data_IF_723773996459
#
_entry.id   IF_723773996459
#
_cell.length_a   1.000
_cell.length_b   1.000
_cell.length_c   1.000
_cell.angle_alpha   90.00
_cell.angle_beta   90.00
_cell.angle_gamma   90.00
#
_symmetry.space_group_name_H-M   'P 1'
#
loop_
_entity.id
_entity.type
_entity.pdbx_description
1 polymer ?
#
# COMPACT_ATOMS: atom_id res chain seq x y z
N UNK A 1 -10.82 16.79 0.96
CA UNK A 1 -9.35 16.12 0.96
C UNK A 1 -9.32 15.31 0.22
N UNK A 2 -8.45 15.52 -0.89
CA UNK A 2 -8.27 14.40 -2.34
C UNK A 2 -6.79 13.40 -1.01
N UNK A 3 -7.69 12.10 -1.06
CA UNK A 3 -7.18 10.90 -0.50
C UNK A 3 -6.19 10.80 -1.08
N UNK A 4 -4.65 11.14 -0.72
CA UNK A 4 -3.06 10.70 -1.26
C UNK A 4 -3.08 9.35 -0.55
N UNK A 5 -3.67 8.42 -1.76
CA UNK A 5 -3.45 7.29 -1.05
C UNK A 5 -4.25 6.47 -2.87
N UNK A 6 -4.27 5.34 -2.13
CA UNK A 6 -4.34 4.23 -3.74
C UNK A 6 -5.37 2.86 -3.16
N UNK A 7 -6.44 2.62 -3.61
CA UNK A 7 -7.25 1.63 -2.77
C UNK A 7 -7.56 0.20 -3.55
N UNK A 8 -7.90 -0.94 -3.51
CA UNK A 8 -8.14 -1.89 -4.13
C UNK A 8 -9.34 -2.83 -3.03
N UNK A 9 -9.59 -3.12 -4.76
CA UNK A 9 -11.25 -4.09 -4.13
C UNK A 9 -10.94 -5.39 -4.68
N UNK A 10 -9.82 -6.20 -3.62
CA UNK A 10 -9.84 -7.87 -3.67
C UNK A 10 -10.85 -8.71 -3.08
N UNK A 11 -10.74 -9.59 -3.84
CA UNK A 11 -12.23 -10.98 -3.60
C UNK A 11 -11.62 -11.76 -2.96
N UNK A 12 -10.80 -12.31 -2.34
CA UNK A 12 -10.38 -13.57 -1.31
C UNK A 12 -11.72 -14.68 -0.76
N UNK A 13 -11.18 -15.62 -0.92
CA UNK A 13 -12.25 -16.91 -0.55
C UNK A 13 -13.68 -16.68 -0.52
N UNK A 14 -14.03 -15.69 -1.67
CA UNK A 14 -15.56 -15.43 -2.01
C UNK A 14 -16.13 -14.64 -0.89
N UNK A 15 -15.59 -13.34 0.00
CA UNK A 15 -15.31 -12.42 0.67
C UNK A 15 -14.62 -11.46 -0.29
N UNK A 16 -15.12 -10.15 0.01
CA UNK A 16 -14.75 -8.70 -0.63
C UNK A 16 -14.23 -7.99 0.46
N UNK A 17 -12.60 -7.41 0.20
CA UNK A 17 -12.39 -6.84 1.13
C UNK A 17 -11.96 -5.70 0.53
N UNK A 18 -11.43 -4.44 1.14
CA UNK A 18 -10.83 -3.28 0.62
C UNK A 18 -9.61 -2.89 1.50
N UNK A 19 -8.82 -3.11 0.59
CA UNK A 19 -7.10 -2.85 0.50
C UNK A 19 -7.59 -0.79 0.81
N UNK A 20 -6.34 -0.45 1.56
CA UNK A 20 -6.14 1.16 1.69
C UNK A 20 -5.27 1.47 1.58
N UNK A 21 -4.20 2.57 1.12
CA UNK A 21 -2.97 3.11 1.30
C UNK A 21 -3.58 3.98 1.73
N UNK A 22 -2.59 4.42 2.82
CA UNK A 22 -3.18 6.38 3.13
C UNK A 22 -1.63 7.07 3.72
N UNK A 23 -1.58 7.93 3.33
CA UNK A 23 -0.32 8.98 3.38
C UNK A 23 -0.55 9.74 4.41
N UNK A 24 -0.23 10.08 5.82
CA UNK A 24 0.42 10.74 6.74
C UNK A 24 1.43 11.88 6.28
N UNK A 25 1.59 12.56 5.59
CA UNK A 25 2.72 13.76 5.44
C UNK A 25 2.81 14.02 6.60
N UNK A 26 2.34 14.61 7.68
CA UNK A 26 2.88 15.32 9.23
C UNK A 26 3.76 14.11 9.59
N UNK A 27 3.69 13.02 9.44
CA UNK A 27 4.31 11.52 10.17
C UNK A 27 5.26 11.49 9.01
N UNK A 28 5.33 11.56 8.31
CA UNK A 28 6.32 11.10 6.94
C UNK A 28 6.23 9.32 6.92
N UNK A 29 4.69 9.48 7.43
CA UNK A 29 4.64 7.32 7.19
C UNK A 29 3.38 7.16 6.20
N UNK A 30 3.49 6.18 5.83
CA UNK A 30 2.08 5.22 4.94
C UNK A 30 1.82 4.50 5.91
N UNK A 31 0.40 4.63 5.51
CA UNK A 31 -0.29 3.62 6.20
C UNK A 31 -1.33 2.22 5.82
N UNK A 32 -1.23 0.75 5.96
CA UNK A 32 -1.97 0.00 5.04
C UNK A 32 -3.29 -0.25 5.66
N UNK A 33 -3.93 0.07 5.47
CA UNK A 33 -5.59 -0.58 5.93
C UNK A 33 -6.14 -1.44 5.38
N UNK A 34 -7.02 -2.72 5.56
CA UNK A 34 -7.83 -3.81 5.04
C UNK A 34 -9.11 -3.90 5.90
N UNK A 35 -10.04 -3.08 5.19
CA UNK A 35 -11.45 -2.98 5.77
C UNK A 35 -11.89 -2.26 6.98
N UNK A 36 -10.58 -1.40 7.04
CA UNK A 36 -10.81 -0.33 7.78
C UNK A 36 -9.53 -0.46 9.45
N UNK A 37 -9.18 -1.18 9.17
CA UNK A 37 -8.40 -1.96 10.29
C UNK A 37 -6.71 -1.90 9.56
N UNK A 38 -6.10 -1.45 10.74
CA UNK A 38 -4.83 -1.11 9.83
C UNK A 38 -3.42 -2.76 9.94
N UNK A 39 -3.39 -3.01 9.20
CA UNK A 39 -2.27 -3.72 9.22
C UNK A 39 -1.20 -3.66 8.98
N UNK A 40 -0.55 -2.39 7.90
CA UNK A 40 1.07 -2.61 8.14
C UNK A 40 1.10 -0.73 8.32
N UNK A 41 2.85 -0.47 8.07
CA UNK A 41 2.89 0.90 8.29
C UNK A 41 4.37 0.98 7.75
N UNK A 42 4.52 2.22 6.89
CA UNK A 42 6.14 2.03 6.17
C UNK A 42 6.65 3.44 6.36
N UNK A 43 7.65 3.72 6.54
CA UNK A 43 8.41 5.18 5.90
C UNK A 43 8.14 5.98 4.76
N UNK A 44 7.54 6.78 5.16
CA UNK A 44 7.45 7.63 3.44
C UNK A 44 8.42 8.67 3.28
N UNK A 45 9.05 9.70 4.51
CA UNK A 45 9.68 10.43 4.49
C UNK A 45 11.10 10.05 3.61
N UNK A 46 11.71 8.88 3.62
CA UNK A 46 13.15 8.61 3.03
C UNK A 46 12.86 8.49 1.09
N UNK A 47 11.54 8.27 0.90
CA UNK A 47 11.60 8.08 -0.23
C UNK A 47 11.25 9.23 -1.35
N UNK A 48 10.72 10.44 -0.31
CA UNK A 48 10.83 11.24 -1.16
C UNK A 48 12.18 12.93 -1.17
N UNK A 49 12.96 11.93 -0.63
CA UNK A 49 14.14 12.88 -0.58
C UNK A 49 15.41 12.94 -1.20
N UNK A 50 14.76 11.48 -2.64
CA UNK A 50 16.02 10.34 -3.50
C UNK A 50 16.84 9.02 -2.67
N UNK A 51 16.94 9.72 -1.66
CA UNK A 51 17.83 9.01 -0.78
C UNK A 51 17.27 7.07 -1.22
N UNK A 52 18.07 7.18 -2.42
CA UNK A 52 17.84 5.80 -2.83
C UNK A 52 18.69 4.68 -1.73
N UNK A 53 19.01 4.83 -0.89
CA UNK A 53 19.82 4.31 0.12
C UNK A 53 19.06 3.28 0.93
N UNK A 54 17.35 3.39 0.64
CA UNK A 54 16.65 3.05 1.81
C UNK A 54 15.64 1.44 0.46
N UNK A 55 15.80 -0.13 1.02
CA UNK A 55 15.41 -0.84 0.05
C UNK A 55 13.56 0.02 -0.09
N UNK A 56 13.34 -0.50 -1.31
CA UNK A 56 12.08 -0.07 -1.55
C UNK A 56 10.95 -0.96 -0.83
N UNK A 57 10.15 -0.37 0.21
CA UNK A 57 9.21 -0.60 1.41
C UNK A 57 8.74 -2.00 1.11
N UNK A 58 8.74 -3.42 1.41
CA UNK A 58 7.41 -3.73 1.58
C UNK A 58 6.67 -3.79 2.12
N UNK A 59 5.66 -4.26 2.60
CA UNK A 59 4.84 -4.36 3.45
C UNK A 59 4.29 -5.64 3.05
N UNK A 60 4.23 -6.64 4.05
CA UNK A 60 3.95 -8.06 4.20
C UNK A 60 2.68 -8.11 5.07
N UNK A 61 1.53 -8.51 4.17
CA UNK A 61 0.11 -8.85 5.48
C UNK A 61 -0.76 -9.76 5.04
N UNK A 62 -1.91 -10.12 5.85
CA UNK A 62 -2.63 -11.10 5.26
C UNK A 62 -4.08 -10.38 5.72
N UNK A 63 -4.68 -11.51 4.21
CA UNK A 63 -6.51 -11.01 4.19
C UNK A 63 -7.18 -12.15 4.11
N UNK A 64 -8.04 -12.52 5.04
CA UNK A 64 -8.47 -13.72 5.01
C UNK A 64 -7.35 -15.23 4.96
N UNK A 65 -6.22 -14.92 5.42
CA UNK A 65 -5.80 -16.18 5.47
C UNK A 65 -4.77 -16.35 4.30
N UNK A 66 -4.90 -15.05 3.15
CA UNK A 66 -4.09 -14.79 1.66
C UNK A 66 -2.75 -14.12 2.02
N UNK A 67 -1.31 -14.61 1.70
CA UNK A 67 -0.33 -13.54 1.86
C UNK A 67 -0.96 -12.63 0.88
N UNK A 68 -0.44 -11.16 1.44
CA UNK A 68 -0.48 -9.61 0.67
C UNK A 68 0.65 -8.89 0.95
N UNK A 69 0.99 -9.17 -0.85
CA UNK A 69 2.35 -7.50 -0.37
C UNK A 69 1.86 -6.35 -1.04
N UNK A 70 1.98 -5.68 -0.48
CA UNK A 70 2.07 -3.76 -0.88
C UNK A 70 3.85 -3.83 -1.21
N UNK A 71 3.78 -3.72 -2.40
CA UNK A 71 5.45 -3.14 -2.74
C UNK A 71 5.22 -1.35 -3.29
N UNK A 72 6.18 -0.59 -2.46
CA UNK A 72 5.91 0.75 -2.41
C UNK A 72 7.11 1.32 -3.37
N UNK A 73 7.13 1.97 -4.45
CA UNK A 73 7.80 2.30 -5.29
C UNK A 73 7.91 3.86 -5.31
N UNK A 74 9.79 4.61 -5.18
CA UNK A 74 9.27 5.91 -5.05
C UNK A 74 9.25 6.20 -6.91
N UNK A 75 8.61 7.07 -7.46
CA UNK A 75 8.56 8.00 -8.05
C UNK A 75 9.21 9.36 -8.19
N UNK A 76 9.45 10.08 -9.45
CA UNK A 76 9.96 11.21 -9.37
C UNK A 76 9.64 12.46 -8.26
N UNK A 77 8.19 12.35 -8.87
CA UNK A 77 6.95 13.29 -8.13
C UNK A 77 5.70 12.67 -7.10
N UNK A 78 5.89 11.36 -7.22
CA UNK A 78 4.70 10.81 -6.37
C UNK A 78 5.03 9.27 -6.23
N UNK A 79 4.20 8.57 -5.43
CA UNK A 79 4.73 7.31 -4.80
C UNK A 79 3.58 6.05 -5.70
N UNK A 80 4.59 5.19 -6.42
CA UNK A 80 3.46 4.04 -6.70
C UNK A 80 3.27 2.54 -6.11
N UNK A 81 2.39 2.42 -6.53
CA UNK A 81 2.02 1.20 -5.07
C UNK A 81 1.47 -0.19 -6.14
N UNK A 82 2.31 -1.29 -6.06
CA UNK A 82 1.71 -2.43 -6.12
C UNK A 82 0.90 -3.66 -5.43
N UNK A 83 -0.09 -4.00 -5.47
CA UNK A 83 -0.35 -4.83 -4.17
C UNK A 83 -0.22 -6.16 -5.13
N UNK A 84 0.22 -6.84 -4.36
CA UNK A 84 -0.13 -8.30 -5.05
C UNK A 84 -0.35 -9.63 -4.07
N UNK A 85 -1.59 -10.31 -4.27
CA UNK A 85 -2.45 -10.96 -3.33
C UNK A 85 -2.33 -12.50 -3.95
N UNK A 86 -1.77 -13.46 -3.06
CA UNK A 86 -1.34 -14.77 -3.62
C UNK A 86 -0.43 -14.90 -5.03
N UNK A 87 0.66 -13.41 -4.56
CA UNK A 87 1.51 -13.33 -6.19
C UNK A 87 1.01 -13.40 -7.26
N UNK A 88 0.12 -12.63 -7.58
CA UNK A 88 -0.47 -12.04 -8.53
C UNK A 88 -0.64 -10.74 -8.39
N UNK A 89 -0.30 -9.42 -9.11
CA UNK A 89 -0.55 -8.39 -8.96
C UNK A 89 -1.73 -7.58 -9.47
N UNK A 90 -2.46 -6.98 -8.64
CA UNK A 90 -4.22 -6.50 -8.56
C UNK A 90 -3.60 -4.87 -9.30
N UNK A 91 -4.42 -4.67 -9.75
CA UNK A 91 -5.11 -3.46 -10.29
C UNK A 91 -5.82 -2.43 -9.53
N UNK A 92 -5.25 -1.05 -9.41
CA UNK A 92 -6.33 -0.67 -8.06
C UNK A 92 -7.17 -0.34 -8.84
N UNK A 93 -8.57 -0.06 -7.88
CA UNK A 93 -9.50 1.11 -8.33
C UNK A 93 -9.24 1.90 -9.03
N UNK A 94 -9.46 2.45 -9.87
CA UNK A 94 -9.82 3.80 -10.71
C UNK A 94 -10.20 4.59 -9.79
N UNK A 95 -9.46 5.63 -9.42
CA UNK A 95 -10.36 7.30 -8.89
C UNK A 95 -10.11 8.20 -9.79
#
# INVERSE_FOLDING_TARGET
>A
MPRMGKSWTVRVRGRKHTVEVKRKPWLAIGVVEVDGERVGMFPAKALSIGISLFPKPEVNFEVSGVPCVLKVQPGMFTYDYELYVDEKLVEPDVV
#
